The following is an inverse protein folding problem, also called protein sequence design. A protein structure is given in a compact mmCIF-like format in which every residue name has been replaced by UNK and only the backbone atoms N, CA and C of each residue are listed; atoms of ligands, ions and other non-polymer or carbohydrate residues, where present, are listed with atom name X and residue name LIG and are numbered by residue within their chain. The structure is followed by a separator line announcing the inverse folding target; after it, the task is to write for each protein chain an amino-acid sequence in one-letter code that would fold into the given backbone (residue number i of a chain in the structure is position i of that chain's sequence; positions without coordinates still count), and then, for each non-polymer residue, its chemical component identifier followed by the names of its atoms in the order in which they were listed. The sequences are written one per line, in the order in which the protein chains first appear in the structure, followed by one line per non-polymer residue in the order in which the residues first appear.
data_IF_175979387943
#
_entry.id   IF_175979387943
#
_cell.length_a   1.000
_cell.length_b   1.000
_cell.length_c   1.000
_cell.angle_alpha   90.00
_cell.angle_beta   90.00
_cell.angle_gamma   90.00
#
_symmetry.space_group_name_H-M   'P 1'
#
loop_
_entity.id
_entity.type
_entity.pdbx_description
1 polymer ?
#
# COMPACT_ATOMS: atom_id res chain seq x y z
N UNK A 1 9.02 3.67 -8.48
CA UNK A 1 10.13 4.75 -7.17
C UNK A 1 10.90 3.79 -6.17
N UNK A 2 12.39 4.20 -5.89
CA UNK A 2 12.68 3.02 -5.14
C UNK A 2 13.00 3.95 -3.88
N UNK A 3 12.42 2.97 -2.74
CA UNK A 3 12.48 3.25 -1.22
C UNK A 3 14.25 2.73 -0.71
N UNK A 4 14.63 3.76 -0.36
CA UNK A 4 16.04 3.00 0.38
C UNK A 4 15.73 2.99 1.94
N UNK A 5 16.41 1.81 2.25
CA UNK A 5 16.79 1.77 4.00
C UNK A 5 17.65 1.23 4.19
N UNK A 6 18.77 1.80 5.08
CA UNK A 6 19.73 1.16 5.35
C UNK A 6 20.88 0.01 4.45
N UNK A 7 20.99 0.35 3.37
CA UNK A 7 21.00 -0.25 2.45
C UNK A 7 20.39 -1.34 2.13
N UNK A 8 19.47 -1.70 2.29
CA UNK A 8 17.83 -2.22 1.33
C UNK A 8 17.24 -1.21 0.49
N UNK A 9 17.44 -2.14 -0.97
CA UNK A 9 16.10 -0.82 -2.14
C UNK A 9 15.22 -2.20 -2.14
N UNK A 10 13.79 -1.46 -1.63
CA UNK A 10 12.18 -1.69 -2.54
C UNK A 10 12.14 -1.12 -3.75
N UNK A 11 11.66 -1.78 -4.47
CA UNK A 11 10.64 -0.83 -5.81
C UNK A 11 9.26 -0.92 -5.37
N UNK A 12 9.07 0.21 -5.45
CA UNK A 12 7.29 0.65 -5.32
C UNK A 12 7.05 0.96 -6.47
N UNK A 13 6.30 0.22 -7.38
CA UNK A 13 5.30 0.28 -8.11
C UNK A 13 3.67 0.54 -8.00
N UNK A 14 3.19 1.74 -8.71
CA UNK A 14 1.71 2.16 -8.48
C UNK A 14 1.22 2.07 -9.90
N UNK A 15 0.65 0.82 -10.20
CA UNK A 15 0.50 0.98 -12.30
C UNK A 15 -0.71 2.07 -12.09
N UNK A 16 -0.99 1.73 -13.70
CA UNK A 16 -1.74 2.81 -14.13
C UNK A 16 -3.74 1.95 -14.45
N UNK A 17 -3.34 0.82 -14.26
CA UNK A 17 -4.36 0.02 -13.78
C UNK A 17 -4.83 -0.37 -11.95
N UNK A 18 -4.50 0.41 -11.72
CA UNK A 18 -4.51 0.64 -10.03
C UNK A 18 -6.43 0.72 -9.59
N UNK A 19 -6.58 -0.89 -9.16
CA UNK A 19 -7.90 -0.23 -8.84
C UNK A 19 -8.48 0.55 -7.58
N UNK A 20 -9.01 1.71 -7.82
CA UNK A 20 -9.61 3.04 -7.22
C UNK A 20 -11.09 2.43 -7.25
N UNK A 21 -11.59 2.13 -5.31
CA UNK A 21 -13.12 2.12 -5.38
C UNK A 21 -13.13 3.50 -4.02
N UNK A 22 -14.30 4.14 -4.71
CA UNK A 22 -14.46 5.00 -3.59
C UNK A 22 -16.36 4.93 -3.60
N UNK A 23 -16.85 5.35 -2.10
CA UNK A 23 -17.94 5.41 -2.07
C UNK A 23 -18.88 6.00 -3.29
N UNK A 24 -20.25 5.68 -3.80
CA UNK A 24 -20.90 6.54 -4.93
C UNK A 24 -21.21 8.15 -5.02
N UNK A 25 -20.80 8.49 -3.74
CA UNK A 25 -20.88 9.73 -3.34
C UNK A 25 -19.68 10.77 -3.31
N UNK A 26 -18.18 10.45 -4.02
CA UNK A 26 -16.76 10.70 -4.29
C UNK A 26 -16.82 11.02 -5.38
N UNK A 27 -16.42 11.62 -5.93
CA UNK A 27 -16.21 11.82 -7.45
C UNK A 27 -14.86 11.91 -7.37
N UNK A 28 -14.02 10.85 -7.14
CA UNK A 28 -12.45 11.04 -6.95
C UNK A 28 -12.16 10.28 -8.31
N UNK A 29 -11.44 11.22 -9.46
CA UNK A 29 -10.14 10.34 -10.05
C UNK A 29 -9.26 9.61 -9.79
N UNK A 30 -9.33 8.64 -10.58
CA UNK A 30 -8.13 7.23 -9.86
C UNK A 30 -7.09 8.07 -9.91
N UNK A 31 -6.41 8.85 -10.40
CA UNK A 31 -5.29 9.57 -10.58
C UNK A 31 -5.34 10.36 -9.27
N UNK A 32 -6.15 10.68 -8.59
CA UNK A 32 -6.16 11.60 -7.23
C UNK A 32 -5.54 10.44 -6.53
N UNK A 33 -6.41 9.04 -6.02
CA UNK A 33 -6.11 8.12 -5.66
C UNK A 33 -4.64 7.36 -5.46
N UNK A 34 -4.00 7.66 -7.19
CA UNK A 34 -2.87 7.39 -6.87
C UNK A 34 -1.56 8.29 -6.73
N UNK A 35 -2.07 9.39 -6.83
CA UNK A 35 -1.21 10.96 -5.88
C UNK A 35 -1.20 10.36 -4.48
N UNK A 36 -2.29 10.30 -4.36
CA UNK A 36 -2.18 10.45 -2.29
C UNK A 36 -1.83 9.07 -1.93
N UNK A 37 -1.61 8.00 -2.72
CA UNK A 37 -0.78 6.96 -2.62
C UNK A 37 0.46 7.15 -2.84
N UNK A 38 1.27 7.62 -3.94
CA UNK A 38 2.56 7.70 -4.11
C UNK A 38 2.96 9.01 -2.98
N UNK A 39 2.32 9.51 -2.40
CA UNK A 39 2.44 10.64 -0.87
C UNK A 39 2.61 10.03 0.18
N UNK A 40 1.59 9.20 0.06
CA UNK A 40 1.60 8.58 1.56
C UNK A 40 2.88 7.59 1.68
N UNK A 41 3.57 6.59 0.88
CA UNK A 41 4.79 5.85 0.65
C UNK A 41 5.98 6.94 0.56
N UNK A 42 5.80 8.45 0.55
CA UNK A 42 6.86 9.65 0.24
C UNK A 42 6.55 10.16 1.69
N UNK A 43 5.60 10.16 2.76
CA UNK A 43 5.76 10.64 3.71
C UNK A 43 5.92 9.73 4.79
N UNK A 44 5.22 8.42 5.14
CA UNK A 44 5.30 7.18 6.27
C UNK A 44 6.36 6.80 5.84
N UNK A 45 6.82 6.46 7.01
CA UNK A 45 8.32 6.19 7.38
C UNK A 45 7.91 4.95 7.87
N UNK A 46 7.10 4.42 8.97
CA UNK A 46 6.15 3.18 9.26
C UNK A 46 6.24 2.56 8.04
N UNK A 47 4.97 3.09 6.71
CA UNK A 47 4.63 2.03 6.04
C UNK A 47 6.35 1.56 4.99
N UNK A 48 6.98 2.66 4.69
CA UNK A 48 8.31 2.24 4.07
C UNK A 48 8.86 1.30 4.72
N UNK A 49 8.99 0.71 5.71
CA UNK A 49 9.71 0.37 6.33
C UNK A 49 9.31 -1.08 7.34
N UNK A 50 7.83 -1.03 7.57
CA UNK A 50 7.42 -2.54 7.28
C UNK A 50 7.36 -3.54 5.81
N UNK A 51 7.21 -2.31 4.43
CA UNK A 51 7.47 -2.84 3.37
C UNK A 51 8.57 -3.18 2.76
N UNK A 52 9.59 -2.58 3.37
CA UNK A 52 10.80 -3.17 2.80
C UNK A 52 11.52 -4.40 3.67
N UNK A 53 10.81 -4.31 4.98
CA UNK A 53 11.20 -5.44 6.24
C UNK A 53 10.21 -6.84 5.31
N UNK A 54 9.40 -6.63 4.56
CA UNK A 54 8.51 -7.42 4.22
C UNK A 54 9.11 -8.13 2.88
N UNK A 55 9.40 -7.42 1.79
CA UNK A 55 10.42 -7.74 0.67
C UNK A 55 11.42 -7.87 1.16
N UNK A 56 12.38 -7.81 1.63
CA UNK A 56 13.78 -8.23 2.25
C UNK A 56 13.49 -9.63 3.06
N UNK A 57 12.49 -9.58 4.00
CA UNK A 57 12.42 -11.34 4.01
C UNK A 57 12.02 -12.03 3.47
N UNK A 58 11.17 -11.84 2.10
CA UNK A 58 11.37 -12.52 0.43
C UNK A 58 12.00 -13.08 0.21
N UNK A 59 13.34 -12.11 -0.45
CA UNK A 59 14.57 -12.29 -0.81
C UNK A 59 15.86 -13.28 0.06
N UNK A 60 15.61 -12.97 1.34
CA UNK A 60 16.05 -14.11 2.08
C UNK A 60 15.79 -15.25 2.53
N UNK A 61 14.06 -15.65 2.00
CA UNK A 61 13.81 -16.71 2.38
C UNK A 61 14.15 -17.61 1.43
N UNK A 62 13.48 -19.02 2.10
CA UNK A 62 13.87 -20.06 0.54
C UNK A 62 12.31 -21.02 0.73
N UNK A 63 12.30 -21.32 -0.64
CA UNK A 63 11.25 -22.42 -0.65
C UNK A 63 9.62 -21.86 -1.27
N UNK A 64 8.90 -22.30 -0.53
CA UNK A 64 7.29 -21.56 -0.42
C UNK A 64 7.45 -20.11 0.44
N UNK A 65 8.30 -19.81 1.53
CA UNK A 65 8.43 -18.57 2.38
C UNK A 65 9.02 -17.43 1.32
N UNK A 66 9.51 -17.54 -0.01
CA UNK A 66 9.92 -16.99 -1.19
C UNK A 66 8.77 -16.40 -1.88
N UNK A 67 7.75 -17.28 -1.68
CA UNK A 67 6.19 -16.71 -2.19
C UNK A 67 6.13 -15.38 -2.08
N UNK A 68 5.54 -14.64 -3.40
CA UNK A 68 5.13 -13.16 -3.50
C UNK A 68 3.51 -12.97 -2.30
N UNK A 69 3.36 -12.25 -1.37
CA UNK A 69 2.13 -12.47 -0.49
C UNK A 69 1.66 -10.89 -0.69
N UNK A 70 0.12 -11.00 -0.38
CA UNK A 70 -0.58 -9.94 -0.46
C UNK A 70 -1.05 -9.35 0.78
N UNK A 71 -1.00 -8.02 0.88
CA UNK A 71 -0.87 -6.98 2.12
C UNK A 71 -1.86 -5.95 2.55
N UNK A 72 -2.65 -6.05 3.43
CA UNK A 72 -3.78 -5.01 3.58
C UNK A 72 -3.42 -4.00 4.02
N UNK A 73 -3.56 -3.09 4.26
CA UNK A 73 -3.13 -1.62 4.83
C UNK A 73 -4.45 -1.20 5.42
N UNK A 74 -4.71 -1.03 6.43
CA UNK A 74 -5.73 -0.02 6.29
C UNK A 74 -5.29 0.93 7.86
N UNK A 75 -5.92 2.50 7.06
CA UNK A 75 -5.54 3.78 7.44
C UNK A 75 -6.67 4.85 7.55
N UNK A 76 -6.81 6.05 8.43
CA UNK A 76 -7.36 7.09 7.96
C UNK A 76 -7.41 7.60 6.95
N UNK A 77 -8.11 7.79 6.14
CA UNK A 77 -8.47 8.48 4.84
C UNK A 77 -7.71 9.85 4.79
N UNK A 78 -7.87 10.48 6.08
CA UNK A 78 -7.06 11.99 6.35
C UNK A 78 -5.78 11.36 5.90
N UNK A 79 -5.11 10.40 6.69
CA UNK A 79 -3.33 10.19 6.30
C UNK A 79 -2.99 10.62 4.59
N UNK A 80 -4.14 9.91 4.01
CA UNK A 80 -4.03 10.23 2.10
C UNK A 80 -4.28 11.62 1.51
N UNK A 81 -5.18 12.29 2.82
CA UNK A 81 -5.58 13.78 2.53
C UNK A 81 -7.16 13.36 1.18
N UNK A 82 -7.43 12.20 1.09
CA UNK A 82 -8.67 11.84 0.73
C UNK A 82 -10.16 12.02 1.57
N UNK A 83 -11.21 12.17 0.88
CA UNK A 83 -12.50 11.97 1.89
C UNK A 83 -13.02 10.88 2.19
N UNK A 84 -13.74 10.51 3.07
CA UNK A 84 -13.88 9.56 3.90
C UNK A 84 -13.65 9.04 5.05
N UNK A 85 -13.73 7.97 5.53
CA UNK A 85 -13.21 7.66 7.28
C UNK A 85 -11.98 7.01 7.45
N UNK A 86 -11.79 6.18 6.19
CA UNK A 86 -10.63 4.89 6.25
C UNK A 86 -10.49 4.67 4.58
N UNK A 87 -9.40 4.13 4.39
CA UNK A 87 -8.70 3.77 3.68
C UNK A 87 -7.47 2.60 3.37
N UNK A 88 -8.06 1.84 2.79
CA UNK A 88 -7.67 0.09 2.43
C UNK A 88 -6.76 0.33 1.26
N UNK A 89 -5.53 -0.01 1.44
CA UNK A 89 -4.37 -0.28 0.29
C UNK A 89 -4.07 -1.42 0.69
N UNK A 90 -4.37 -2.22 -0.75
CA UNK A 90 -3.99 -3.65 -1.25
C UNK A 90 -2.54 -3.23 -2.18
N UNK A 91 -1.66 -4.04 -1.28
CA UNK A 91 -0.40 -4.19 -1.68
C UNK A 91 0.08 -6.05 -2.23
N UNK A 92 0.67 -6.30 -3.23
CA UNK A 92 1.66 -7.55 -3.62
C UNK A 92 2.92 -6.97 -3.12
N UNK A 93 3.52 -7.84 -2.22
CA UNK A 93 4.97 -7.73 -2.05
C UNK A 93 5.94 -9.13 -2.57
N UNK A 94 6.78 -8.80 -3.40
CA UNK A 94 7.30 -9.87 -3.52
C UNK A 94 9.24 -9.73 -3.12
N UNK A 95 9.91 -10.44 -3.84
CA UNK A 95 11.32 -10.21 -3.50
C UNK A 95 11.91 -8.85 -4.61
N UNK A 96 11.06 -8.73 -5.45
CA UNK A 96 11.61 -7.09 -6.22
C UNK A 96 11.51 -5.86 -5.35
N UNK A 97 10.60 -6.11 -4.88
CA UNK A 97 9.33 -4.88 -3.99
C UNK A 97 8.08 -5.02 -3.73
N UNK A 98 7.52 -4.19 -3.99
CA UNK A 98 5.68 -3.84 -4.02
C UNK A 98 4.98 -3.12 -5.28
N UNK A 99 4.28 -3.81 -5.20
CA UNK A 99 2.87 -3.41 -6.47
C UNK A 99 1.93 -2.94 -5.49
N UNK A 100 1.23 -1.91 -5.80
CA UNK A 100 0.17 -1.38 -5.28
C UNK A 100 -1.22 -1.57 -6.16
N UNK A 101 -2.16 -2.68 -5.56
CA UNK A 101 -2.89 -3.75 -6.69
C UNK A 101 -4.43 -2.10 -6.44
N UNK A 102 -4.46 -1.93 -5.43
CA UNK A 102 -6.07 -1.60 -5.27
C UNK A 102 -6.06 -0.17 -3.67
N UNK A 103 -6.51 0.69 -3.90
CA UNK A 103 -6.73 1.75 -3.15
C UNK A 103 -8.64 1.46 -2.98
N UNK A 104 -9.21 1.17 -1.60
CA UNK A 104 -10.77 1.85 -1.30
C UNK A 104 -10.89 2.56 -0.35
N UNK A 105 -12.00 3.27 -0.43
CA UNK A 105 -12.16 4.13 0.56
C UNK A 105 -13.32 4.27 1.09
N UNK A 106 -13.97 3.78 2.75
CA UNK A 106 -14.37 3.33 3.20
C UNK A 106 -15.12 4.47 4.64
N UNK A 107 -16.60 3.92 4.64
CA UNK A 107 -17.15 5.18 5.78
C UNK A 107 -17.09 4.51 6.96
N UNK A 108 -16.95 3.04 7.37
CA UNK A 108 -16.93 2.55 8.53
C UNK A 108 -15.67 1.84 8.38
N UNK A 109 -15.06 1.45 9.49
CA UNK A 109 -14.17 0.51 9.93
C UNK A 109 -14.61 -0.72 9.94
N UNK A 110 -13.05 -1.58 9.00
CA UNK A 110 -14.17 -3.05 7.94
C UNK A 110 -13.34 -4.04 9.24
N UNK A 111 -14.28 -5.00 9.90
CA UNK A 111 -13.96 -6.04 10.89
C UNK A 111 -13.29 -7.50 10.36
N UNK A 112 -12.42 -6.85 9.21
CA UNK A 112 -11.12 -7.86 8.39
C UNK A 112 -10.03 -7.97 9.78
N UNK A 113 -9.47 -8.75 9.22
CA UNK A 113 -7.46 -8.80 9.63
C UNK A 113 -6.72 -7.69 8.83
N UNK A 114 -6.43 -6.74 9.39
CA UNK A 114 -5.42 -5.54 8.57
C UNK A 114 -4.61 -5.31 8.83
N UNK A 115 -3.05 -4.87 8.87
CA UNK A 115 -2.22 -4.67 9.31
C UNK A 115 -3.02 -2.74 9.52
N UNK A 116 -2.85 -2.34 10.78
CA UNK A 116 -3.11 -0.78 11.20
C UNK A 116 -1.41 -0.15 10.84
N UNK A 117 -1.79 0.85 10.32
CA UNK A 117 -0.60 1.71 10.54
C UNK A 117 -0.99 3.27 11.08
#
# INVERSE_FOLDING_TARGET
MKIRYENRACELSIPADMRFCAPAHCDLAADTGRYAVRRLFTRCAALRDDCTALSWRLRVASGRARKGRRVRYLLRAAMLELPGTWARITVAVDAAGITVQRLELLDALPESSFRTI
#
